data_IF_557989795074
#
_entry.id   IF_557989795074
#
_cell.length_a   1.000
_cell.length_b   1.000
_cell.length_c   1.000
_cell.angle_alpha   90.00
_cell.angle_beta   90.00
_cell.angle_gamma   90.00
#
_symmetry.space_group_name_H-M   'P 1'
#
loop_
_entity.id
_entity.type
_entity.pdbx_description
1 polymer ?
#
# COMPACT_ATOMS: atom_id res chain seq x y z
N UNK A 1 -32.87 49.90 -11.88
CA UNK A 1 -33.03 49.52 -12.86
C UNK A 1 -32.84 48.17 -13.17
N UNK A 2 -34.02 47.82 -12.68
CA UNK A 2 -34.85 46.92 -13.58
C UNK A 2 -34.00 45.76 -15.09
N UNK A 3 -34.35 44.65 -15.10
CA UNK A 3 -35.28 44.16 -14.74
C UNK A 3 -35.25 42.41 -15.14
N UNK A 4 -35.96 41.56 -14.40
CA UNK A 4 -36.84 40.77 -14.32
C UNK A 4 -37.18 39.76 -15.61
N UNK A 5 -37.49 38.67 -14.53
CA UNK A 5 -38.38 37.58 -15.59
C UNK A 5 -37.93 36.58 -17.17
N UNK A 6 -38.34 35.47 -16.97
CA UNK A 6 -39.48 34.69 -17.12
C UNK A 6 -39.56 33.39 -17.10
N UNK A 7 -39.97 32.52 -15.97
CA UNK A 7 -40.56 31.43 -16.39
C UNK A 7 -40.96 30.72 -17.26
N UNK A 8 -40.96 29.76 -17.54
CA UNK A 8 -41.60 28.42 -18.53
C UNK A 8 -41.62 27.26 -18.02
N UNK A 9 -43.11 26.93 -17.31
CA UNK A 9 -43.41 25.88 -16.87
C UNK A 9 -44.46 25.38 -17.99
N UNK A 10 -44.62 24.04 -18.72
CA UNK A 10 -45.15 23.17 -19.07
C UNK A 10 -45.52 21.50 -18.69
N UNK A 11 -46.69 21.35 -18.54
CA UNK A 11 -47.69 20.06 -17.90
C UNK A 11 -47.68 19.06 -19.11
N UNK A 12 -48.02 18.19 -18.56
CA UNK A 12 -48.59 16.96 -18.50
C UNK A 12 -48.84 16.69 -20.48
N UNK A 13 -48.90 15.35 -21.21
CA UNK A 13 -49.59 14.74 -20.86
C UNK A 13 -49.67 13.15 -20.63
N UNK A 14 -50.80 12.69 -20.55
CA UNK A 14 -50.87 11.31 -19.98
C UNK A 14 -51.60 10.60 -21.16
N UNK A 15 -50.63 9.25 -22.10
CA UNK A 15 -51.83 8.60 -23.02
C UNK A 15 -51.70 7.18 -22.32
N UNK A 16 -52.68 6.81 -22.04
CA UNK A 16 -52.97 5.43 -21.40
C UNK A 16 -53.34 4.57 -22.70
N UNK A 17 -52.82 3.64 -23.14
CA UNK A 17 -53.47 2.94 -24.21
C UNK A 17 -52.62 1.18 -24.41
N UNK A 18 -53.61 0.42 -23.86
CA UNK A 18 -53.84 -0.75 -24.12
C UNK A 18 -52.85 -2.09 -24.51
N UNK A 19 -52.27 -2.94 -24.22
CA UNK A 19 -52.72 -4.14 -24.23
C UNK A 19 -51.89 -4.88 -25.57
N UNK A 20 -50.91 -5.79 -25.23
CA UNK A 20 -50.03 -7.20 -26.10
C UNK A 20 -49.22 -7.91 -25.74
N UNK A 21 -49.74 -8.91 -24.87
CA UNK A 21 -48.79 -10.03 -24.52
C UNK A 21 -48.05 -10.66 -25.79
N UNK A 22 -46.92 -10.72 -25.45
CA UNK A 22 -45.89 -11.77 -26.21
C UNK A 22 -44.92 -12.23 -25.45
N UNK A 23 -44.96 -13.47 -25.05
CA UNK A 23 -44.40 -14.45 -24.29
C UNK A 23 -43.32 -14.84 -24.80
N UNK A 24 -42.28 -14.22 -24.72
CA UNK A 24 -41.15 -14.68 -24.75
C UNK A 24 -40.21 -15.20 -23.79
N UNK A 25 -40.06 -16.41 -23.06
CA UNK A 25 -39.23 -16.83 -22.46
C UNK A 25 -37.68 -16.72 -22.88
N UNK A 26 -36.81 -15.88 -22.57
CA UNK A 26 -35.52 -15.88 -22.81
C UNK A 26 -35.37 -16.46 -21.17
N UNK A 27 -34.27 -17.59 -21.05
CA UNK A 27 -33.41 -18.07 -19.71
C UNK A 27 -32.36 -17.09 -20.02
N UNK A 28 -32.66 -16.98 -18.40
CA UNK A 28 -31.71 -15.46 -17.25
C UNK A 28 -30.53 -16.81 -17.90
N UNK A 29 -29.51 -16.23 -17.93
CA UNK A 29 -27.85 -16.49 -18.04
C UNK A 29 -27.67 -17.17 -16.39
N UNK A 30 -27.15 -18.39 -16.06
CA UNK A 30 -27.31 -18.24 -15.18
C UNK A 30 -25.82 -17.76 -14.54
N UNK A 31 -26.50 -17.53 -13.26
CA UNK A 31 -25.55 -16.42 -12.57
C UNK A 31 -24.29 -17.82 -11.95
N UNK A 32 -22.95 -17.26 -12.34
CA UNK A 32 -21.80 -18.36 -11.59
C UNK A 32 -22.13 -17.97 -10.19
N UNK A 33 -22.83 -19.19 -9.56
CA UNK A 33 -22.78 -19.39 -8.46
C UNK A 33 -21.10 -19.26 -7.74
N UNK A 34 -20.43 -18.54 -7.70
CA UNK A 34 -19.19 -18.54 -6.49
C UNK A 34 -19.53 -18.90 -5.27
N UNK A 35 -19.18 -20.00 -5.31
CA UNK A 35 -19.41 -20.58 -4.24
C UNK A 35 -18.20 -20.39 -3.02
N UNK A 36 -19.01 -19.25 -1.94
CA UNK A 36 -18.57 -18.74 -0.75
C UNK A 36 -17.82 -20.41 -0.35
N UNK A 37 -16.91 -20.62 -0.49
CA UNK A 37 -16.53 -21.60 0.67
C UNK A 37 -16.03 -21.37 2.11
N UNK A 38 -16.74 -20.65 3.23
CA UNK A 38 -16.73 -20.28 4.52
C UNK A 38 -15.86 -21.15 4.95
N UNK A 39 -14.30 -21.12 4.68
CA UNK A 39 -13.34 -21.87 5.53
C UNK A 39 -13.64 -21.04 6.88
N UNK A 40 -14.21 -22.10 7.61
CA UNK A 40 -14.39 -22.28 9.21
C UNK A 40 -12.32 -21.45 9.15
N UNK A 41 -12.51 -20.09 10.19
CA UNK A 41 -11.02 -19.55 11.13
C UNK A 41 -10.86 -20.76 11.82
N UNK A 42 -9.12 -20.93 11.12
CA UNK A 42 -8.30 -22.16 11.81
C UNK A 42 -7.78 -21.39 12.79
N UNK A 43 -8.10 -21.57 14.17
CA UNK A 43 -7.19 -20.69 15.39
C UNK A 43 -6.13 -21.68 15.20
N UNK A 44 -4.99 -21.27 15.54
CA UNK A 44 -3.06 -21.24 15.30
C UNK A 44 -3.44 -21.94 16.83
N UNK A 45 -2.81 -22.97 17.14
CA UNK A 45 -2.27 -23.60 18.67
C UNK A 45 -1.16 -23.54 18.47
N UNK A 46 -0.67 -24.04 20.32
CA UNK A 46 0.40 -23.65 20.68
C UNK A 46 1.20 -25.21 20.12
N UNK A 47 0.48 -26.42 20.00
CA UNK A 47 1.63 -27.71 19.21
C UNK A 47 1.83 -27.27 17.97
N UNK A 48 0.90 -26.07 17.33
CA UNK A 48 1.95 -26.34 16.12
C UNK A 48 2.62 -25.21 15.73
N UNK A 49 2.87 -24.46 16.47
CA UNK A 49 3.69 -23.63 16.52
C UNK A 49 5.16 -24.06 17.03
N UNK A 50 4.91 -24.95 17.73
CA UNK A 50 6.10 -25.88 18.84
C UNK A 50 6.57 -27.01 18.02
N UNK A 51 6.06 -27.29 16.89
CA UNK A 51 6.01 -27.94 15.42
C UNK A 51 6.99 -27.71 14.40
N UNK A 52 6.51 -26.23 14.44
CA UNK A 52 7.47 -25.43 12.92
C UNK A 52 8.90 -24.97 13.11
N UNK A 53 9.71 -25.58 11.81
CA UNK A 53 11.14 -25.27 11.95
C UNK A 53 11.16 -23.83 12.88
N UNK A 54 12.17 -23.40 13.35
CA UNK A 54 12.26 -21.85 13.80
C UNK A 54 12.90 -21.06 12.59
N UNK A 55 13.49 -21.77 11.68
CA UNK A 55 14.01 -20.77 10.37
C UNK A 55 12.27 -20.54 9.43
N UNK A 56 11.35 -21.45 9.41
CA UNK A 56 10.77 -21.04 8.77
C UNK A 56 9.41 -20.23 9.73
N UNK A 57 9.56 -19.70 10.54
CA UNK A 57 9.15 -18.94 12.22
C UNK A 57 9.84 -17.67 11.40
N UNK A 58 10.90 -17.16 11.60
CA UNK A 58 11.81 -16.46 11.59
C UNK A 58 12.17 -16.09 10.29
N UNK A 59 11.46 -16.93 9.31
CA UNK A 59 11.87 -15.79 8.08
C UNK A 59 11.61 -15.34 7.25
N UNK A 60 11.92 -13.79 7.32
CA UNK A 60 11.97 -12.62 6.82
C UNK A 60 11.73 -12.93 4.84
N UNK A 61 10.72 -12.03 4.88
CA UNK A 61 10.00 -12.17 3.49
C UNK A 61 10.92 -11.51 2.55
N UNK A 62 11.04 -11.85 1.06
CA UNK A 62 12.68 -11.41 0.40
C UNK A 62 11.44 -10.73 -0.93
N UNK A 63 11.98 -9.75 -2.01
CA UNK A 63 10.78 -9.41 -3.01
C UNK A 63 12.17 -9.18 -3.93
N UNK A 64 11.21 -8.79 -5.19
CA UNK A 64 12.52 -7.78 -6.32
C UNK A 64 11.08 -6.42 -6.42
N UNK A 65 11.64 -5.60 -6.60
CA UNK A 65 10.85 -4.06 -6.91
C UNK A 65 11.48 -4.15 -8.54
N UNK A 66 10.65 -4.05 -9.57
CA UNK A 66 11.16 -3.50 -10.78
C UNK A 66 11.05 -2.13 -11.15
N UNK A 67 11.95 -1.42 -11.45
CA UNK A 67 12.44 -0.19 -11.67
C UNK A 67 12.19 -0.30 -13.34
N UNK A 68 11.56 0.54 -14.32
CA UNK A 68 11.72 0.35 -15.14
C UNK A 68 13.53 0.91 -16.30
N UNK A 69 14.19 1.59 -15.16
CA UNK A 69 15.69 2.27 -15.31
C UNK A 69 16.71 1.17 -14.52
N UNK A 70 15.68 0.58 -13.79
CA UNK A 70 17.36 -0.12 -13.36
C UNK A 70 16.82 -1.78 -13.34
N UNK A 71 15.83 -2.29 -13.69
CA UNK A 71 15.28 -3.34 -13.34
C UNK A 71 15.22 -3.98 -12.68
N UNK A 72 15.19 -5.29 -11.65
CA UNK A 72 15.13 -5.87 -10.46
C UNK A 72 15.60 -5.78 -8.97
N UNK A 73 15.76 -5.16 -8.46
CA UNK A 73 16.30 -4.48 -7.24
C UNK A 73 15.47 -5.47 -6.39
N UNK A 74 16.43 -6.10 -5.98
CA UNK A 74 16.44 -7.15 -4.67
C UNK A 74 15.74 -6.13 -3.42
N UNK A 75 15.18 -6.82 -2.32
CA UNK A 75 14.75 -6.38 -0.82
C UNK A 75 14.56 -7.52 -0.38
N UNK A 76 14.60 -7.12 1.15
CA UNK A 76 14.41 -8.04 2.31
C UNK A 76 12.87 -7.31 3.03
N UNK A 77 12.13 -7.56 3.65
CA UNK A 77 11.19 -7.27 4.43
C UNK A 77 11.79 -6.36 5.81
N UNK A 78 11.46 -5.53 6.62
CA UNK A 78 12.09 -4.97 7.25
C UNK A 78 11.47 -5.47 8.38
N UNK A 79 12.41 -5.60 10.01
CA UNK A 79 11.56 -5.52 11.17
C UNK A 79 10.82 -4.21 11.91
N UNK A 80 10.04 -4.67 12.46
CA UNK A 80 9.33 -4.01 13.31
C UNK A 80 10.29 -2.77 13.94
N UNK A 81 11.68 -3.22 14.52
CA UNK A 81 12.40 -2.41 14.85
C UNK A 81 13.46 -1.44 14.50
N UNK A 82 13.74 -1.74 13.11
CA UNK A 82 13.93 -1.31 11.89
C UNK A 82 13.05 -0.24 11.84
N UNK A 83 12.37 -0.71 11.65
CA UNK A 83 10.61 0.50 11.30
C UNK A 83 10.36 1.49 12.09
N UNK A 84 10.45 1.03 13.59
CA UNK A 84 10.21 2.02 14.40
C UNK A 84 11.90 3.01 14.68
N UNK A 85 12.95 2.46 14.37
CA UNK A 85 13.99 3.34 14.61
C UNK A 85 14.49 4.21 13.18
N UNK A 86 13.67 3.74 12.09
CA UNK A 86 13.66 4.83 10.47
C UNK A 86 12.91 5.87 11.10
N UNK A 87 11.10 5.29 11.21
CA UNK A 87 10.47 6.47 11.92
C UNK A 87 10.70 7.32 12.85
N UNK A 88 11.66 7.15 14.13
CA UNK A 88 12.15 7.97 14.91
C UNK A 88 13.14 9.15 13.97
N UNK A 89 13.68 8.54 13.72
CA UNK A 89 14.90 9.69 12.76
C UNK A 89 13.90 10.53 11.63
N UNK A 90 12.53 9.64 11.28
CA UNK A 90 12.14 11.42 11.08
C UNK A 90 11.14 12.14 11.20
N UNK A 91 11.59 11.75 12.71
CA UNK A 91 10.87 12.91 13.43
C UNK A 91 11.05 14.48 13.08
N UNK A 92 10.38 15.19 12.95
CA UNK A 92 10.42 17.10 12.59
C UNK A 92 9.44 17.69 14.12
N UNK A 93 10.41 18.78 14.45
CA UNK A 93 9.70 19.28 15.81
C UNK A 93 9.08 20.67 14.96
N UNK A 94 8.16 20.99 15.29
CA UNK A 94 7.32 22.29 14.82
C UNK A 94 6.89 23.21 15.84
N UNK A 95 7.19 24.40 15.83
CA UNK A 95 6.71 25.30 16.73
C UNK A 95 5.18 26.06 16.26
N UNK A 96 4.14 25.91 16.46
CA UNK A 96 3.23 26.69 16.34
C UNK A 96 2.94 28.10 17.07
N UNK A 97 2.77 29.00 16.49
CA UNK A 97 2.96 30.70 17.26
C UNK A 97 2.27 31.07 18.08
N UNK A 98 1.96 30.22 19.23
CA UNK A 98 1.75 29.76 20.66
C UNK A 98 2.95 29.01 21.82
N UNK A 99 3.57 28.90 20.69
CA UNK A 99 5.01 28.53 20.97
C UNK A 99 4.93 26.74 21.47
N UNK A 100 4.14 25.94 21.46
CA UNK A 100 3.37 25.01 21.26
C UNK A 100 4.54 23.87 20.79
N UNK A 101 5.34 23.01 21.06
CA UNK A 101 6.12 22.46 19.90
C UNK A 101 4.79 21.04 19.67
N UNK A 102 5.23 20.89 18.55
CA UNK A 102 4.19 19.58 17.84
C UNK A 102 5.10 18.65 17.22
N UNK A 103 5.24 17.57 17.27
CA UNK A 103 5.97 16.20 16.22
C UNK A 103 5.63 16.00 15.55
N UNK A 104 5.81 16.00 14.27
CA UNK A 104 5.34 15.11 12.84
C UNK A 104 6.50 14.19 12.23
N UNK A 105 5.86 13.37 11.58
CA UNK A 105 7.19 12.02 10.62
C UNK A 105 7.10 12.72 9.70
N UNK A 106 8.17 13.31 9.40
CA UNK A 106 8.74 13.55 7.54
C UNK A 106 8.14 12.08 6.82
N UNK A 107 6.90 12.03 6.25
CA UNK A 107 6.68 10.37 5.36
C UNK A 107 7.73 10.64 4.11
N UNK A 108 7.64 11.48 3.63
CA UNK A 108 8.87 11.51 2.48
C UNK A 108 10.56 10.50 3.25
N UNK A 109 10.92 11.43 3.72
CA UNK A 109 12.08 10.56 4.40
C UNK A 109 12.11 9.20 5.17
N UNK A 110 11.20 8.97 5.19
CA UNK A 110 10.38 7.60 6.12
C UNK A 110 10.31 6.83 5.27
N UNK A 111 9.87 6.73 3.68
CA UNK A 111 9.69 6.25 2.66
C UNK A 111 10.99 5.75 2.14
N UNK A 112 12.05 7.26 1.38
CA UNK A 112 13.57 6.73 1.58
C UNK A 112 14.26 6.12 2.13
N UNK A 113 14.07 6.38 3.48
CA UNK A 113 14.79 5.14 4.66
C UNK A 113 14.10 3.80 4.46
N UNK A 114 13.08 3.35 4.53
CA UNK A 114 12.42 2.01 4.47
C UNK A 114 13.03 1.26 3.21
N UNK A 115 13.23 2.07 1.97
CA UNK A 115 13.77 1.30 0.83
C UNK A 115 14.88 0.93 0.99
N UNK A 116 15.77 2.11 1.36
CA UNK A 116 17.37 2.05 1.74
C UNK A 116 17.78 0.46 2.81
N UNK A 117 17.09 0.61 3.63
CA UNK A 117 17.19 -0.88 4.62
C UNK A 117 17.18 -1.86 4.40
N UNK A 118 15.48 -1.98 3.54
CA UNK A 118 15.51 -3.21 2.40
C UNK A 118 15.98 -3.88 1.71
N UNK A 119 16.64 -2.42 0.89
CA UNK A 119 17.90 -3.08 -0.41
C UNK A 119 19.37 -3.70 0.47
N UNK A 120 19.69 -2.86 1.72
CA UNK A 120 21.23 -2.68 2.53
C UNK A 120 20.78 -4.57 3.11
N UNK A 121 19.61 -4.31 3.33
CA UNK A 121 19.54 -6.08 4.06
C UNK A 121 19.37 -7.09 3.07
N UNK A 122 18.68 -6.59 2.13
CA UNK A 122 19.56 -8.34 1.11
C UNK A 122 20.66 -8.20 0.56
N UNK A 123 20.72 -9.59 0.81
CA UNK A 123 22.36 -9.86 0.70
C UNK A 123 22.41 -10.92 -0.91
N UNK A 124 21.54 -11.10 -1.41
CA UNK A 124 21.35 -11.67 -2.83
C UNK A 124 22.04 -11.02 -3.98
N UNK A 125 22.14 -9.64 -3.78
CA UNK A 125 22.88 -8.88 -4.33
C UNK A 125 24.14 -7.95 -3.88
N UNK A 126 25.14 -7.51 -4.67
CA UNK A 126 26.10 -6.56 -4.05
C UNK A 126 25.95 -4.92 -4.08
N UNK A 127 24.40 -4.64 -4.12
CA UNK A 127 23.81 -3.38 -4.49
C UNK A 127 23.27 -2.79 -3.35
N UNK A 128 23.82 -1.79 -3.37
CA UNK A 128 23.57 -0.86 -1.93
C UNK A 128 23.60 0.29 -2.89
N UNK A 129 22.31 1.68 -2.34
CA UNK A 129 22.27 2.72 -2.38
C UNK A 129 23.78 3.53 -1.67
N UNK A 130 23.92 3.05 -0.57
CA UNK A 130 25.36 3.69 -0.10
C UNK A 130 26.64 3.38 -0.41
N UNK A 131 26.52 2.85 -1.92
CA UNK A 131 27.94 2.11 -2.08
C UNK A 131 28.66 3.56 -2.50
N UNK A 132 29.67 3.61 -2.38
CA UNK A 132 31.12 4.70 -2.32
C UNK A 132 31.05 4.78 -3.54
N UNK A 133 31.31 3.82 -4.81
CA UNK A 133 31.90 4.29 -6.30
C UNK A 133 30.54 4.80 -6.52
N UNK A 134 28.84 4.01 -6.32
CA UNK A 134 28.00 5.04 -7.20
C UNK A 134 27.62 6.62 -6.52
N UNK A 135 27.82 6.35 -5.43
CA UNK A 135 27.87 8.13 -4.89
C UNK A 135 28.95 8.61 -5.73
N UNK A 136 30.11 8.55 -5.81
CA UNK A 136 30.93 9.21 -6.30
C UNK A 136 30.47 9.54 -7.84
N UNK A 137 29.81 8.12 -8.57
CA UNK A 137 29.55 8.27 -9.93
C UNK A 137 28.41 9.10 -10.40
N UNK A 138 27.27 9.16 -9.18
CA UNK A 138 25.91 9.94 -9.68
C UNK A 138 26.49 11.67 -8.59
N UNK A 139 27.47 11.60 -8.21
CA UNK A 139 27.55 13.32 -8.11
C UNK A 139 26.59 13.64 -6.65
N UNK A 140 26.47 12.76 -5.22
CA UNK A 140 25.99 12.58 -4.58
C UNK A 140 26.60 11.74 -3.33
N UNK A 141 26.16 12.32 -2.62
CA UNK A 141 26.89 12.00 -0.68
C UNK A 141 26.38 10.88 0.02
N UNK A 142 25.03 10.77 -0.33
CA UNK A 142 23.96 9.78 0.57
C UNK A 142 23.50 8.94 -0.27
N UNK A 143 22.69 8.00 0.40
CA UNK A 143 22.15 6.63 0.15
C UNK A 143 20.55 7.72 -0.39
N UNK A 144 20.07 8.40 0.16
CA UNK A 144 19.10 8.98 -0.16
C UNK A 144 19.18 9.62 -1.25
N UNK A 145 20.56 10.70 -1.44
CA UNK A 145 20.82 11.11 -2.97
C UNK A 145 20.85 10.30 -3.73
N UNK A 146 21.48 9.07 -3.91
CA UNK A 146 21.83 8.13 -4.94
C UNK A 146 19.80 7.67 -5.17
N UNK A 147 19.17 7.24 -4.13
CA UNK A 147 18.09 6.89 -4.85
C UNK A 147 17.00 7.85 -4.82
N UNK A 148 17.06 9.01 -4.92
CA UNK A 148 16.83 10.28 -5.74
C UNK A 148 16.84 10.44 -7.14
N UNK A 149 18.51 10.16 -6.88
CA UNK A 149 18.75 10.39 -8.35
C UNK A 149 18.50 9.05 -9.30
N UNK A 150 18.14 8.42 -9.15
CA UNK A 150 17.88 6.95 -9.72
C UNK A 150 16.83 6.57 -9.93
N UNK A 151 15.94 6.66 -8.88
CA UNK A 151 14.38 6.43 -8.98
C UNK A 151 13.50 8.04 -8.86
N UNK A 152 12.47 7.82 -10.01
CA UNK A 152 11.53 8.66 -9.79
C UNK A 152 10.91 9.02 -8.47
N UNK A 153 10.14 9.84 -8.28
CA UNK A 153 9.36 9.79 -6.75
C UNK A 153 8.06 9.09 -6.76
N UNK A 154 7.60 8.12 -7.90
CA UNK A 154 6.70 7.53 -7.96
C UNK A 154 7.25 6.06 -7.75
N UNK A 155 8.10 6.11 -8.40
CA UNK A 155 8.77 4.89 -7.82
C UNK A 155 9.47 4.30 -6.34
N UNK A 156 9.60 5.71 -5.73
CA UNK A 156 10.52 5.56 -4.56
C UNK A 156 9.11 5.00 -3.32
N UNK A 157 8.12 5.83 -3.62
CA UNK A 157 6.69 5.79 -3.28
C UNK A 157 6.51 4.06 -3.40
N UNK A 158 5.79 3.51 -4.40
CA UNK A 158 5.79 2.25 -4.44
C UNK A 158 6.62 1.23 -4.30
N UNK A 159 8.02 1.66 -4.39
CA UNK A 159 8.88 0.93 -3.67
C UNK A 159 8.79 0.76 -2.08
N UNK A 160 8.85 1.98 -1.49
CA UNK A 160 8.44 1.62 0.30
C UNK A 160 7.32 0.63 0.25
N UNK A 161 5.95 0.95 -0.35
CA UNK A 161 4.93 0.46 -0.32
C UNK A 161 4.82 -1.01 -0.15
N UNK A 162 5.77 -1.53 -1.20
CA UNK A 162 5.88 -2.75 -1.50
C UNK A 162 6.73 -3.48 -0.42
N UNK A 163 7.94 -2.94 0.31
CA UNK A 163 8.57 -3.31 1.09
C UNK A 163 8.02 -3.23 2.50
N UNK A 164 6.47 -2.23 2.96
CA UNK A 164 5.82 -2.65 3.96
C UNK A 164 4.85 -3.53 3.74
N UNK A 165 4.24 -3.85 2.55
CA UNK A 165 3.29 -5.09 2.06
C UNK A 165 4.09 -6.89 2.91
N UNK A 166 5.71 -6.31 2.24
CA UNK A 166 6.32 -7.79 2.97
C UNK A 166 6.47 -7.63 4.16
N UNK A 167 6.85 -6.28 4.60
CA UNK A 167 6.91 -6.46 6.27
C UNK A 167 5.78 -6.87 6.73
N UNK A 168 4.38 -6.86 6.43
CA UNK A 168 3.44 -6.95 7.11
C UNK A 168 2.67 -5.57 7.81
N UNK A 169 2.91 -4.56 6.97
CA UNK A 169 2.56 -3.16 7.92
C UNK A 169 1.76 -2.46 6.56
N UNK A 170 1.27 -3.52 5.53
CA UNK A 170 0.21 -3.07 4.52
C UNK A 170 -1.19 -3.23 4.82
N UNK A 171 -1.67 -2.65 3.98
CA UNK A 171 -3.17 -2.26 4.31
C UNK A 171 -4.23 -3.43 4.06
N UNK A 172 -3.78 -4.77 3.34
CA UNK A 172 -4.28 -5.99 2.99
C UNK A 172 -4.33 -6.41 4.86
N UNK A 173 -3.30 -6.36 6.11
CA UNK A 173 -3.81 -6.46 7.08
C UNK A 173 -4.96 -6.03 8.13
N UNK A 174 -5.11 -4.50 7.64
CA UNK A 174 -5.71 -4.14 8.67
C UNK A 174 -7.56 -4.43 7.83
N UNK A 175 -7.59 -4.60 6.39
CA UNK A 175 -8.78 -4.68 5.80
C UNK A 175 -9.03 -6.27 6.15
N UNK A 176 -8.42 -7.49 6.64
CA UNK A 176 -8.44 -8.68 7.59
C UNK A 176 -9.17 -8.67 8.48
N UNK A 177 -8.48 -7.49 9.73
CA UNK A 177 -9.29 -7.28 11.10
C UNK A 177 -10.30 -6.50 11.39
N UNK A 178 -10.79 -5.94 10.19
CA UNK A 178 -11.99 -4.94 10.05
C UNK A 178 -13.08 -5.79 9.90
N UNK A 179 -12.76 -6.87 8.43
CA UNK A 179 -13.88 -7.77 7.98
C UNK A 179 -14.37 -9.02 9.44
N UNK A 180 -13.30 -9.51 9.89
CA UNK A 180 -13.18 -10.28 11.29
C UNK A 180 -14.25 -9.32 12.38
N UNK A 181 -13.95 -8.50 12.42
CA UNK A 181 -14.53 -7.28 13.65
C UNK A 181 -15.78 -7.34 13.59
N UNK A 182 -16.45 -7.39 12.49
CA UNK A 182 -17.97 -6.95 11.31
C UNK A 182 -18.49 -7.66 12.29
N UNK A 183 -18.31 -9.66 11.90
CA UNK A 183 -18.85 -10.59 11.31
C UNK A 183 -18.80 -11.36 13.14
N UNK A 184 -18.40 -10.24 14.24
CA UNK A 184 -18.64 -10.59 15.95
C UNK A 184 -19.99 -9.84 16.58
#
# INVERSE_FOLDING_TARGET
>A
MADITVMNKQEQEINTGATQENTATQPLPEADQEAITTEEPKFLSLEEILGMDTADLTAEKQGFFHSEKLGDIPYTAISYDDYKQAKKDCVTYDQDENGVIQTKVDDDKLMTKIVILAVDKDQRSNFTFANGALLKKLGVHTAEGALSTLLPPGEIVNFAVAVQNASGFGNKAKKKVKDSVKNS
#
